data_IF_063782818422
#
_entry.id   IF_063782818422
#
_cell.length_a   1.000
_cell.length_b   1.000
_cell.length_c   1.000
_cell.angle_alpha   90.00
_cell.angle_beta   90.00
_cell.angle_gamma   90.00
#
_symmetry.space_group_name_H-M   'P 1'
#
loop_
_entity.id
_entity.type
_entity.pdbx_description
1 polymer ?
#
# COMPACT_ATOMS: atom_id res chain seq x y z
N UNK A 1 10.46 -15.91 -1.94
CA UNK A 1 9.25 -14.80 -1.41
C UNK A 1 9.70 -14.18 -1.54
N UNK A 2 10.80 -13.22 -1.07
CA UNK A 2 11.15 -12.28 -1.13
C UNK A 2 10.90 -11.01 -2.70
N UNK A 3 10.89 -11.92 -3.98
CA UNK A 3 10.15 -10.88 -5.11
C UNK A 3 9.10 -10.58 -4.97
N UNK A 4 8.40 -11.56 -4.45
CA UNK A 4 6.77 -11.27 -3.91
C UNK A 4 6.49 -10.01 -2.75
N UNK A 5 7.17 -9.94 -2.09
CA UNK A 5 6.92 -8.54 -0.88
C UNK A 5 7.54 -7.33 -1.71
N UNK A 6 8.12 -7.09 -2.68
CA UNK A 6 8.60 -5.93 -3.14
C UNK A 6 7.92 -5.69 -4.33
N UNK A 7 7.34 -6.96 -5.18
CA UNK A 7 7.25 -6.59 -6.84
C UNK A 7 5.55 -6.66 -6.45
N UNK A 8 4.83 -7.36 -5.55
CA UNK A 8 3.24 -7.68 -6.14
C UNK A 8 2.39 -6.36 -5.58
N UNK A 9 1.82 -6.35 -6.49
CA UNK A 9 0.41 -5.49 -6.68
C UNK A 9 -0.79 -5.96 -6.06
N UNK A 10 -0.80 -7.51 -5.81
CA UNK A 10 -2.05 -8.01 -6.10
C UNK A 10 -3.38 -7.70 -4.42
N UNK A 11 -2.69 -7.24 -3.51
CA UNK A 11 -3.26 -6.90 -2.73
C UNK A 11 -4.02 -5.17 -2.63
N UNK A 12 -3.09 -4.47 -3.87
CA UNK A 12 -3.87 -3.41 -4.05
C UNK A 12 -4.86 -3.29 -5.13
N UNK A 13 -4.89 -4.03 -6.15
CA UNK A 13 -5.44 -4.66 -7.28
C UNK A 13 -6.55 -5.45 -7.24
N UNK A 14 -6.52 -6.35 -5.42
CA UNK A 14 -7.90 -7.30 -5.55
C UNK A 14 -9.30 -7.08 -5.74
N UNK A 15 -9.89 -7.08 -6.42
CA UNK A 15 -11.73 -6.72 -6.48
C UNK A 15 -12.23 -8.11 -5.63
N UNK A 16 -11.30 -9.45 -5.48
CA UNK A 16 -12.22 -10.71 -5.20
C UNK A 16 -12.35 -10.94 -3.79
N UNK A 17 -11.78 -9.81 -2.94
CA UNK A 17 -11.89 -9.87 -1.65
C UNK A 17 -10.98 -10.89 -0.49
N UNK A 18 -10.04 -11.74 -1.82
CA UNK A 18 -9.64 -12.91 -1.22
C UNK A 18 -8.32 -12.14 0.24
N UNK A 19 -7.69 -11.16 -0.10
CA UNK A 19 -6.53 -10.39 0.75
C UNK A 19 -7.91 -9.73 2.20
N UNK A 20 -7.33 -10.23 3.23
CA UNK A 20 -7.71 -9.46 4.58
C UNK A 20 -7.01 -9.09 5.02
N UNK A 21 -7.20 -8.72 6.67
CA UNK A 21 -5.94 -7.78 7.65
C UNK A 21 -4.97 -9.20 7.80
N UNK A 22 -3.78 -8.51 7.76
CA UNK A 22 -2.41 -9.49 8.01
C UNK A 22 -2.56 -9.17 9.72
N UNK A 23 -2.46 -10.82 9.66
CA UNK A 23 -2.63 -11.02 11.67
C UNK A 23 -1.17 -10.40 12.18
N UNK A 24 -1.68 -10.28 13.53
CA UNK A 24 -0.40 -10.20 14.43
C UNK A 24 0.31 -8.92 13.97
N UNK A 25 -0.34 -8.06 12.94
CA UNK A 25 0.40 -6.51 12.99
C UNK A 25 -0.84 -6.00 13.08
N UNK A 26 -0.85 -4.58 13.44
CA UNK A 26 -1.70 -3.27 13.62
C UNK A 26 -1.65 -2.33 12.34
N UNK A 27 -0.48 -2.31 11.54
CA UNK A 27 -0.57 -0.82 10.37
C UNK A 27 1.07 -1.32 9.55
N UNK A 28 0.33 -1.78 8.11
CA UNK A 28 1.12 -1.38 7.05
C UNK A 28 1.62 -0.90 6.30
N UNK A 29 2.73 -0.36 5.84
CA UNK A 29 2.76 0.89 5.30
C UNK A 29 3.56 0.57 4.04
N UNK A 30 3.23 0.76 3.03
CA UNK A 30 3.31 0.33 1.58
C UNK A 30 3.53 1.42 0.56
N UNK A 31 4.70 1.41 -0.57
CA UNK A 31 5.05 2.32 -1.59
C UNK A 31 4.43 1.42 -2.64
N UNK A 32 5.37 1.66 -3.93
CA UNK A 32 5.40 0.90 -4.61
C UNK A 32 4.26 1.07 -6.06
N UNK A 33 3.22 1.01 -5.63
CA UNK A 33 1.93 1.18 -6.02
C UNK A 33 1.30 2.91 -6.24
N UNK A 34 1.48 3.22 -6.92
CA UNK A 34 1.16 4.99 -7.17
C UNK A 34 -0.12 4.99 -6.79
N UNK A 35 -0.82 5.74 -6.25
CA UNK A 35 -2.63 6.10 -5.87
C UNK A 35 -2.46 7.53 -6.12
N UNK A 36 -3.47 8.12 -6.44
CA UNK A 36 -3.79 9.65 -6.52
C UNK A 36 -3.95 10.05 -4.95
N UNK A 37 -4.12 9.32 -3.85
CA UNK A 37 -4.16 9.74 -2.66
C UNK A 37 -3.91 8.90 -1.39
N UNK A 38 -3.55 9.36 -0.36
CA UNK A 38 -3.78 7.79 0.65
C UNK A 38 -4.49 6.33 0.88
N UNK A 39 -4.71 5.60 0.18
CA UNK A 39 -5.45 4.36 0.50
C UNK A 39 -5.49 3.37 1.71
N UNK A 40 -6.31 3.22 2.19
CA UNK A 40 -6.15 2.00 3.29
C UNK A 40 -7.28 0.72 2.90
N UNK A 41 -7.02 -0.31 2.73
CA UNK A 41 -7.35 -1.60 2.67
C UNK A 41 -6.84 -2.52 3.74
N UNK A 42 -7.58 -2.96 4.65
CA UNK A 42 -7.38 -3.28 5.41
C UNK A 42 -6.58 -2.62 7.05
N UNK A 43 -5.67 -3.51 7.01
CA UNK A 43 -4.38 -2.68 7.81
C UNK A 43 -3.37 -2.42 7.39
N UNK A 44 -3.29 -2.40 5.73
CA UNK A 44 -2.26 -1.97 4.50
C UNK A 44 -2.68 -0.61 4.10
N UNK A 45 -1.62 0.65 4.71
CA UNK A 45 -1.72 1.89 4.31
C UNK A 45 -0.42 1.90 3.05
N UNK A 46 -1.73 2.19 1.54
CA UNK A 46 -1.04 2.90 0.57
C UNK A 46 -0.25 4.08 0.53
N UNK A 47 0.57 4.66 0.76
CA UNK A 47 1.33 5.77 0.67
C UNK A 47 2.33 6.81 -0.05
N UNK A 48 2.35 5.85 -1.16
CA UNK A 48 3.24 6.54 -2.43
C UNK A 48 2.11 7.21 -3.24
N UNK A 49 2.03 8.60 -3.06
CA UNK A 49 1.29 9.40 -4.32
C UNK A 49 1.90 9.89 -5.38
N UNK A 50 3.20 9.20 -5.73
CA UNK A 50 3.82 9.17 -7.00
C UNK A 50 4.93 10.46 -6.32
N UNK A 51 5.53 10.64 -6.13
CA UNK A 51 6.04 11.91 -5.83
C UNK A 51 7.14 12.42 -6.91
N UNK A 52 7.69 11.26 -7.05
CA UNK A 52 8.63 11.34 -8.35
C UNK A 52 8.22 11.87 -9.85
N UNK A 53 6.78 11.81 -10.04
CA UNK A 53 6.04 12.45 -10.89
C UNK A 53 4.70 13.54 -11.23
N UNK A 54 4.12 13.39 -9.57
CA UNK A 54 2.82 13.95 -9.21
C UNK A 54 3.21 15.23 -8.15
N UNK A 55 5.05 15.19 -7.91
CA UNK A 55 5.25 16.34 -6.95
C UNK A 55 4.47 16.02 -5.68
N UNK A 56 3.86 15.33 -5.32
CA UNK A 56 3.24 15.10 -3.97
C UNK A 56 3.80 13.89 -2.92
N UNK A 57 4.45 14.26 -2.27
CA UNK A 57 4.97 13.80 -1.27
C UNK A 57 4.25 13.34 -0.06
N UNK A 58 4.02 12.36 0.39
CA UNK A 58 2.89 11.73 1.79
C UNK A 58 3.59 11.52 2.76
N UNK A 59 3.25 12.24 3.74
CA UNK A 59 3.96 12.08 5.01
C UNK A 59 2.97 11.74 5.71
N UNK A 60 3.07 10.47 6.87
CA UNK A 60 2.47 10.17 8.00
C UNK A 60 2.69 10.22 9.36
N UNK A 61 2.57 11.09 9.93
CA UNK A 61 2.95 11.03 11.70
C UNK A 61 2.04 10.09 12.32
N UNK A 62 3.05 8.67 13.06
CA UNK A 62 2.77 7.18 13.54
C UNK A 62 2.78 7.58 15.38
#
# INVERSE_FOLDING_TARGET
AMNLALWSRNRFNDQTGIYRKVKNIDRIYLGHTIVDYPVIKHNCHFIDTGAYRTGNLTIIEV
#
